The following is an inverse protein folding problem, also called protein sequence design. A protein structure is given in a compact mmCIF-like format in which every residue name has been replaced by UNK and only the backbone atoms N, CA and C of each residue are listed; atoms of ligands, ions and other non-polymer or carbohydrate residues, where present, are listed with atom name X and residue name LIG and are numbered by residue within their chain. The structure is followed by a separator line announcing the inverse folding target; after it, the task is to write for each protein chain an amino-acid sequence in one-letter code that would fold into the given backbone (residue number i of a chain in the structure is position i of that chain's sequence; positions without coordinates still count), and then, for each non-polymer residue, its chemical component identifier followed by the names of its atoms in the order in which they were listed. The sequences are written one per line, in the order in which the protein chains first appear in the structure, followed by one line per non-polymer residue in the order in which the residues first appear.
data_IF_304717947978
#
_entry.id   IF_304717947978
#
_cell.length_a   1.000
_cell.length_b   1.000
_cell.length_c   1.000
_cell.angle_alpha   90.00
_cell.angle_beta   90.00
_cell.angle_gamma   90.00
#
_symmetry.space_group_name_H-M   'P 1'
#
loop_
_entity.id
_entity.type
_entity.pdbx_description
1 polymer ?
#
# COMPACT_ATOMS: atom_id res chain seq x y z
N UNK A 1 -1.11 15.66 2.89
CA UNK A 1 -1.09 14.81 4.06
C UNK A 1 -2.80 14.35 4.46
N UNK A 2 -3.76 14.83 4.16
CA UNK A 2 -4.49 14.43 5.03
C UNK A 2 -5.25 13.06 4.20
N UNK A 3 -5.66 13.11 3.27
CA UNK A 3 -6.02 11.57 2.74
C UNK A 3 -5.13 10.70 3.00
N UNK A 4 -3.75 11.01 3.30
CA UNK A 4 -3.00 9.18 3.45
C UNK A 4 -3.46 9.11 4.86
N UNK A 5 -3.61 9.92 5.78
CA UNK A 5 -3.91 9.82 7.37
C UNK A 5 -5.44 9.23 7.83
N UNK A 6 -6.45 9.79 6.46
CA UNK A 6 -7.77 8.71 6.63
C UNK A 6 -7.46 7.50 6.70
N UNK A 7 -7.34 7.55 5.15
CA UNK A 7 -7.10 5.61 4.60
C UNK A 7 -6.43 4.91 5.63
N UNK A 8 -4.98 5.49 6.39
CA UNK A 8 -4.35 4.68 6.83
C UNK A 8 -4.73 4.23 8.71
N UNK A 9 -5.71 5.25 8.94
CA UNK A 9 -6.46 4.83 10.06
C UNK A 9 -7.21 3.96 9.65
N UNK A 10 -8.05 4.27 8.88
CA UNK A 10 -9.18 3.57 8.12
C UNK A 10 -8.60 1.93 8.03
N UNK A 11 -7.41 1.81 7.81
CA UNK A 11 -6.98 0.40 7.15
C UNK A 11 -6.42 -0.10 8.31
N UNK A 12 -5.72 0.56 9.43
CA UNK A 12 -5.55 -0.20 10.75
C UNK A 12 -6.53 -0.32 11.67
N UNK A 13 -8.00 0.33 11.84
CA UNK A 13 -8.71 -0.26 12.63
C UNK A 13 -9.78 -1.44 11.92
N UNK A 14 -9.53 -1.61 10.22
CA UNK A 14 -9.88 -3.00 9.67
C UNK A 14 -9.21 -3.80 10.23
N UNK A 15 -7.43 -3.84 10.27
CA UNK A 15 -6.67 -4.53 10.06
C UNK A 15 -6.38 -5.20 11.85
N UNK A 16 -6.60 -4.16 12.98
CA UNK A 16 -6.47 -4.63 13.85
C UNK A 16 -7.85 -5.20 14.39
N UNK A 17 -9.25 -4.93 14.34
CA UNK A 17 -10.02 -5.64 14.33
C UNK A 17 -10.13 -7.07 13.66
N UNK A 18 -10.50 -6.87 12.55
CA UNK A 18 -10.09 -8.50 12.23
C UNK A 18 -8.69 -9.20 12.64
N UNK A 19 -7.97 -8.79 13.19
CA UNK A 19 -6.75 -9.41 13.86
C UNK A 19 -7.38 -10.35 15.25
N UNK A 20 -7.85 -9.27 15.51
CA UNK A 20 -7.91 -9.39 17.13
C UNK A 20 -9.58 -10.85 17.19
N UNK A 21 -10.53 -10.74 16.07
CA UNK A 21 -11.07 -11.63 16.13
C UNK A 21 -10.87 -12.74 15.69
N UNK A 22 -9.99 -13.02 14.87
CA UNK A 22 -9.36 -14.26 14.70
C UNK A 22 -8.42 -15.05 14.89
N UNK A 23 -7.80 -14.41 16.33
CA UNK A 23 -7.09 -14.96 16.57
C UNK A 23 -7.09 -15.18 18.42
N UNK A 24 -8.61 -14.80 18.42
CA UNK A 24 -9.11 -15.31 19.51
C UNK A 24 -8.82 -16.18 20.43
N UNK A 25 -8.85 -16.40 21.76
CA UNK A 25 -8.86 -17.95 22.77
C UNK A 25 -10.25 -18.13 22.87
N UNK A 26 -10.32 -19.41 22.47
CA UNK A 26 -11.75 -20.67 22.93
C UNK A 26 -12.04 -20.32 24.37
N UNK A 27 -12.27 -19.11 25.19
CA UNK A 27 -12.49 -19.38 26.19
C UNK A 27 -14.14 -19.39 26.56
N UNK A 28 -14.92 -20.41 26.19
CA UNK A 28 -16.24 -20.66 26.93
C UNK A 28 -16.66 -21.74 25.35
N UNK A 29 -17.42 -22.54 25.78
CA UNK A 29 -18.53 -23.61 24.55
C UNK A 29 -19.06 -23.38 24.21
N UNK A 30 -19.19 -21.81 23.78
CA UNK A 30 -20.45 -21.26 22.79
C UNK A 30 -19.93 -20.77 21.74
N UNK A 31 -20.82 -20.90 20.77
CA UNK A 31 -20.20 -20.77 19.63
C UNK A 31 -20.27 -19.12 19.07
N UNK A 32 -20.23 -18.67 20.31
CA UNK A 32 -20.64 -16.71 20.41
C UNK A 32 -19.39 -16.44 20.88
N UNK A 33 -18.53 -16.51 20.84
CA UNK A 33 -17.17 -15.51 21.42
C UNK A 33 -17.43 -14.12 22.16
N UNK A 34 -18.27 -13.57 21.79
CA UNK A 34 -18.53 -12.13 22.45
C UNK A 34 -19.16 -12.30 23.78
N UNK A 35 -19.46 -13.69 24.22
CA UNK A 35 -20.15 -14.09 25.59
C UNK A 35 -18.49 -14.77 26.35
N UNK A 36 -17.63 -14.69 26.13
CA UNK A 36 -16.83 -15.20 26.56
C UNK A 36 -15.82 -14.30 26.76
N UNK A 37 -15.64 -12.99 26.59
CA UNK A 37 -14.99 -11.75 27.31
C UNK A 37 -15.79 -11.10 28.80
N UNK A 38 -14.79 -10.90 29.46
CA UNK A 38 -14.64 -10.62 31.06
C UNK A 38 -14.05 -9.28 31.05
N UNK A 39 -14.77 -7.95 31.19
CA UNK A 39 -13.71 -6.69 31.26
C UNK A 39 -13.07 -6.72 32.80
N UNK A 40 -13.26 -7.85 34.15
CA UNK A 40 -12.03 -7.85 34.71
C UNK A 40 -11.31 -9.12 34.71
N UNK A 41 -11.20 -9.62 33.38
CA UNK A 41 -10.24 -10.86 33.25
C UNK A 41 -8.78 -9.99 33.03
N UNK A 42 -7.73 -10.90 33.73
CA UNK A 42 -6.36 -10.68 34.06
C UNK A 42 -6.18 -11.64 32.57
N UNK A 43 -6.08 -11.73 31.81
CA UNK A 43 -5.33 -12.78 30.61
C UNK A 43 -6.39 -11.82 29.58
N UNK A 44 -5.19 -12.01 28.10
CA UNK A 44 -5.28 -11.35 26.80
C UNK A 44 -6.82 -12.25 26.00
N UNK A 45 -7.22 -11.35 25.66
CA UNK A 45 -8.49 -12.27 25.06
C UNK A 45 -8.03 -13.00 23.69
N UNK A 46 -7.23 -12.24 23.14
CA UNK A 46 -6.38 -13.04 21.80
C UNK A 46 -4.75 -13.36 21.81
N UNK A 47 -4.52 -14.01 20.98
CA UNK A 47 -2.85 -14.63 20.57
C UNK A 47 -2.59 -13.48 20.06
N UNK A 48 -1.69 -12.57 20.56
CA UNK A 48 -0.41 -11.77 20.10
C UNK A 48 0.83 -12.36 19.38
N UNK A 49 0.93 -13.73 19.90
CA UNK A 49 1.94 -14.31 19.57
C UNK A 49 1.47 -14.90 17.90
N UNK A 50 0.29 -15.87 17.83
CA UNK A 50 -0.39 -16.02 16.61
C UNK A 50 -0.24 -15.17 15.45
N UNK A 51 -0.94 -13.71 16.03
CA UNK A 51 -0.90 -12.60 15.06
C UNK A 51 0.22 -12.13 14.48
N UNK A 52 1.12 -12.01 15.43
CA UNK A 52 2.40 -11.61 14.89
C UNK A 52 2.95 -12.48 14.30
N UNK A 53 2.89 -13.83 14.34
CA UNK A 53 3.26 -14.71 13.59
C UNK A 53 2.95 -14.45 12.15
N UNK A 54 1.70 -14.45 12.20
CA UNK A 54 0.67 -14.42 10.75
C UNK A 54 1.09 -13.00 9.59
N UNK A 55 0.94 -11.86 10.75
CA UNK A 55 1.63 -10.76 9.74
C UNK A 55 2.77 -10.98 9.04
N UNK A 56 4.19 -11.76 10.57
CA UNK A 56 5.50 -11.66 10.03
C UNK A 56 5.65 -12.68 8.73
N UNK A 57 4.30 -13.34 8.34
CA UNK A 57 4.32 -14.13 7.10
C UNK A 57 4.17 -13.58 5.45
N UNK A 58 2.87 -12.90 6.12
CA UNK A 58 2.01 -12.21 4.96
C UNK A 58 2.97 -10.91 4.63
N UNK A 59 3.92 -10.00 5.16
CA UNK A 59 4.17 -9.04 5.20
C UNK A 59 5.92 -9.16 5.21
N UNK A 60 6.59 -9.89 5.55
CA UNK A 60 8.30 -10.46 5.67
C UNK A 60 8.88 -10.93 4.71
N UNK A 61 7.80 -11.34 3.55
CA UNK A 61 8.08 -12.13 2.19
C UNK A 61 8.59 -10.37 0.99
N UNK A 62 9.96 -10.42 0.90
CA UNK A 62 10.54 -9.57 0.23
C UNK A 62 9.85 -9.64 -1.24
N UNK A 63 9.47 -9.17 -2.04
CA UNK A 63 9.26 -8.82 -3.33
C UNK A 63 10.29 -8.10 -3.92
N UNK A 64 11.15 -8.75 -4.75
CA UNK A 64 12.25 -8.43 -5.43
C UNK A 64 12.25 -7.81 -6.86
N UNK A 65 11.04 -7.81 -7.70
CA UNK A 65 11.09 -7.02 -8.72
C UNK A 65 10.26 -5.93 -8.70
N UNK A 66 10.64 -4.77 -8.37
CA UNK A 66 10.08 -3.80 -8.41
C UNK A 66 10.21 -2.46 -9.55
N UNK A 67 9.62 -3.22 -10.44
CA UNK A 67 9.21 -1.73 -11.38
C UNK A 67 7.62 -0.98 -10.98
N UNK A 68 7.89 0.18 -10.46
CA UNK A 68 6.60 0.47 -9.49
C UNK A 68 6.14 1.99 -10.56
N UNK A 69 4.83 2.18 -10.65
CA UNK A 69 3.80 3.06 -11.07
C UNK A 69 5.08 4.25 -10.63
N UNK A 70 5.55 4.59 -9.75
CA UNK A 70 6.60 6.09 -9.80
C UNK A 70 7.56 5.72 -10.88
N UNK A 71 8.43 4.92 -10.93
CA UNK A 71 9.78 4.82 -12.12
C UNK A 71 8.84 5.11 -13.36
N UNK A 72 7.81 4.29 -13.76
CA UNK A 72 6.94 4.45 -15.23
C UNK A 72 6.36 5.90 -14.99
N UNK A 73 5.95 6.07 -14.15
CA UNK A 73 5.26 7.78 -14.52
C UNK A 73 6.32 9.05 -14.54
N UNK A 74 7.25 8.44 -14.00
CA UNK A 74 8.86 9.58 -14.50
C UNK A 74 9.15 9.44 -15.51
N UNK A 75 9.26 8.39 -16.65
CA UNK A 75 9.48 7.69 -17.90
C UNK A 75 8.18 8.73 -18.77
N UNK A 76 7.12 8.42 -18.67
CA UNK A 76 5.76 9.25 -18.56
C UNK A 76 6.00 10.50 -18.93
N UNK A 77 6.31 10.95 -17.64
CA UNK A 77 6.38 12.54 -17.56
C UNK A 77 7.59 13.23 -18.85
N UNK A 78 8.89 12.44 -18.77
CA UNK A 78 9.85 12.96 -19.35
C UNK A 78 9.95 12.82 -21.13
N UNK A 79 8.64 11.81 -21.57
CA UNK A 79 7.82 11.91 -22.43
C UNK A 79 6.91 13.18 -22.49
N UNK A 80 6.38 13.37 -21.56
CA UNK A 80 5.05 14.32 -21.85
C UNK A 80 6.09 16.02 -21.92
N UNK A 81 6.61 16.14 -21.32
CA UNK A 81 7.80 16.96 -20.95
C UNK A 81 8.40 17.22 -22.34
N UNK A 82 9.31 16.26 -22.89
CA UNK A 82 10.00 16.42 -24.18
C UNK A 82 9.17 16.44 -25.38
N UNK A 83 7.80 16.15 -25.85
CA UNK A 83 7.04 16.18 -26.94
C UNK A 83 6.26 17.93 -26.75
N UNK A 84 5.56 18.77 -25.57
CA UNK A 84 5.16 19.48 -25.47
C UNK A 84 6.37 20.60 -24.75
N UNK A 85 7.79 20.49 -24.55
CA UNK A 85 8.41 21.67 -24.46
C UNK A 85 8.22 22.66 -25.70
N UNK A 86 8.26 22.05 -27.06
CA UNK A 86 8.58 22.99 -28.15
C UNK A 86 7.93 23.85 -28.37
N UNK A 87 6.24 23.64 -28.42
CA UNK A 87 5.26 24.12 -27.95
C UNK A 87 4.67 24.56 -26.95
N UNK A 88 5.04 24.72 -25.99
CA UNK A 88 4.46 25.52 -25.01
C UNK A 88 5.61 26.43 -24.58
N UNK A 89 6.72 26.32 -24.88
CA UNK A 89 7.78 27.60 -24.68
C UNK A 89 9.03 27.55 -25.79
N UNK A 90 7.67 28.28 -26.75
CA UNK A 90 8.25 28.87 -28.64
C UNK A 90 8.99 30.13 -28.18
N UNK A 91 9.58 30.42 -26.30
CA UNK A 91 10.80 31.76 -26.79
C UNK A 91 11.73 31.39 -26.38
N UNK A 92 11.45 30.00 -26.45
CA UNK A 92 13.37 29.40 -26.26
C UNK A 92 13.81 28.54 -27.31
N UNK A 93 12.65 28.46 -28.47
CA UNK A 93 13.30 28.49 -29.78
C UNK A 93 13.38 27.15 -30.37
N UNK A 94 12.89 25.97 -28.97
CA UNK A 94 13.46 24.72 -28.75
C UNK A 94 13.32 24.10 -29.70
N UNK A 95 14.23 23.05 -30.76
CA UNK A 95 13.74 22.33 -31.93
C UNK A 95 15.16 21.03 -31.55
N UNK A 96 14.06 20.18 -31.68
CA UNK A 96 14.12 18.44 -31.33
C UNK A 96 14.22 17.63 -32.31
N UNK A 97 15.32 16.78 -32.76
CA UNK A 97 15.29 16.48 -33.70
C UNK A 97 14.69 14.81 -33.60
N UNK A 98 14.21 14.02 -34.02
CA UNK A 98 13.04 13.07 -34.10
C UNK A 98 14.05 11.89 -33.04
N UNK A 99 15.45 11.33 -33.20
CA UNK A 99 16.41 10.50 -32.47
C UNK A 99 16.18 10.83 -31.42
N UNK A 100 15.98 11.68 -30.84
CA UNK A 100 16.57 12.25 -29.47
C UNK A 100 14.70 12.26 -28.52
N UNK A 101 13.80 12.29 -29.21
CA UNK A 101 12.56 12.02 -28.43
C UNK A 101 12.19 10.95 -27.46
N UNK A 102 11.74 10.52 -26.45
CA UNK A 102 11.82 9.35 -25.80
C UNK A 102 10.49 9.15 -26.55
N UNK A 103 11.04 7.69 -27.37
CA UNK A 103 9.80 6.82 -27.42
C UNK A 103 9.98 4.84 -27.09
N UNK A 104 8.74 4.50 -26.91
CA UNK A 104 8.46 3.39 -26.69
C UNK A 104 8.82 2.51 -28.11
N UNK A 105 9.80 0.99 -28.28
CA UNK A 105 10.44 0.40 -28.78
C UNK A 105 9.02 0.62 -30.23
N UNK A 106 7.40 0.22 -30.10
CA UNK A 106 6.65 -0.01 -31.29
C UNK A 106 5.79 1.25 -31.42
N UNK A 107 5.52 2.43 -30.33
CA UNK A 107 5.03 3.03 -30.89
C UNK A 107 5.36 4.36 -31.78
#
# INVERSE_FOLDING_TARGET
MGVVGVLGVALLCVIYGGTVENTLFEDDDGANTFRAFNPTQVEETYSMVTANRFWSQIFGRKILNFETFYTKNILLNEGILAWMAAQDQLHENLIFPEEVLPRGNTL
#
